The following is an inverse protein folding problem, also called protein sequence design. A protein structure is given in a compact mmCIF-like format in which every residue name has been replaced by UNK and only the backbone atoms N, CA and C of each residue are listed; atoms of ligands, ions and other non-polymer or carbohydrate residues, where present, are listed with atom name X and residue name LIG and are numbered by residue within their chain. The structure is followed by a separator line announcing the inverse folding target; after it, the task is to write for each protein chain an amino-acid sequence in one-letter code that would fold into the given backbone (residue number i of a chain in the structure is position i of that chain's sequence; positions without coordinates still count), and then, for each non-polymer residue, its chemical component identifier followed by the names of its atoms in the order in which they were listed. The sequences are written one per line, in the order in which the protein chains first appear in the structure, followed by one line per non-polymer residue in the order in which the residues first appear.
data_IF_382326371944
#
_entry.id   IF_382326371944
#
_cell.length_a   1.000
_cell.length_b   1.000
_cell.length_c   1.000
_cell.angle_alpha   90.00
_cell.angle_beta   90.00
_cell.angle_gamma   90.00
#
_symmetry.space_group_name_H-M   'P 1'
#
loop_
_entity.id
_entity.type
_entity.pdbx_description
1 polymer ?
#
# COMPACT_ATOMS: atom_id res chain seq x y z
N UNK A 1 4.00 12.50 -17.27
CA UNK A 1 3.03 13.12 -16.16
C UNK A 1 2.37 12.30 -15.65
N UNK A 2 1.85 11.46 -14.54
CA UNK A 2 1.15 11.06 -13.95
C UNK A 2 -0.34 10.80 -14.55
N UNK A 3 -0.97 9.94 -14.63
CA UNK A 3 -2.42 9.99 -15.39
C UNK A 3 -3.39 10.25 -13.93
N UNK A 4 -3.85 11.13 -13.88
CA UNK A 4 -4.34 11.62 -12.73
C UNK A 4 -5.38 10.73 -12.29
N UNK A 5 -6.36 9.62 -12.69
CA UNK A 5 -6.63 8.38 -11.95
C UNK A 5 -5.38 7.66 -11.55
N UNK A 6 -4.29 7.89 -11.77
CA UNK A 6 -2.96 7.30 -10.67
C UNK A 6 -2.80 7.68 -9.46
N UNK A 7 -2.95 9.37 -9.55
CA UNK A 7 -2.92 9.80 -8.40
C UNK A 7 -3.83 9.77 -7.42
N UNK A 8 -5.21 9.67 -7.90
CA UNK A 8 -6.54 9.36 -6.76
C UNK A 8 -5.79 8.41 -6.27
N UNK A 9 -5.60 6.99 -7.39
CA UNK A 9 -5.64 6.02 -6.49
C UNK A 9 -4.30 5.70 -5.49
N UNK A 10 -3.11 7.04 -5.70
CA UNK A 10 -2.40 6.84 -4.70
C UNK A 10 -2.84 7.73 -3.60
N UNK A 11 -3.85 8.23 -3.79
CA UNK A 11 -3.96 9.18 -2.73
C UNK A 11 -5.11 8.38 -1.68
N UNK A 12 -6.09 7.57 -2.56
CA UNK A 12 -6.93 6.46 -1.37
C UNK A 12 -5.59 5.69 -1.21
N UNK A 13 -5.06 4.96 -1.66
CA UNK A 13 -3.94 3.87 -0.64
C UNK A 13 -3.56 4.98 0.38
N UNK A 14 -2.75 6.29 0.37
CA UNK A 14 -2.40 6.97 1.59
C UNK A 14 -3.47 7.35 2.67
N UNK A 15 -4.55 7.69 2.18
CA UNK A 15 -5.66 7.76 3.18
C UNK A 15 -6.18 6.10 3.51
N UNK A 16 -5.41 4.84 3.14
CA UNK A 16 -5.91 3.83 3.75
C UNK A 16 -7.30 3.16 3.49
N UNK A 17 -8.12 4.10 1.97
CA UNK A 17 -8.92 3.38 1.41
C UNK A 17 -8.64 2.69 0.30
N UNK A 18 -8.59 1.10 0.86
CA UNK A 18 -7.71 0.10 0.19
C UNK A 18 -8.74 -0.66 -1.19
N UNK A 19 -10.01 0.13 -0.90
CA UNK A 19 -11.08 -0.76 -1.43
C UNK A 19 -11.36 0.35 -2.71
N UNK A 20 -11.57 1.53 -2.59
CA UNK A 20 -11.48 2.39 -3.62
C UNK A 20 -10.02 2.89 -4.34
N UNK A 21 -9.18 2.73 -3.94
CA UNK A 21 -7.81 2.36 -4.26
C UNK A 21 -8.09 1.06 -5.51
N UNK A 22 -8.27 0.07 -5.09
CA UNK A 22 -8.51 -1.23 -5.50
C UNK A 22 -8.70 -0.95 -6.93
N UNK A 23 -10.40 -0.54 -6.46
CA UNK A 23 -11.28 -0.21 -7.99
C UNK A 23 -10.74 0.54 -9.16
N UNK A 24 -9.57 1.74 -8.59
CA UNK A 24 -9.44 3.28 -9.46
C UNK A 24 -8.11 2.10 -9.98
N UNK A 25 -6.81 1.37 -9.39
CA UNK A 25 -5.94 1.16 -9.97
C UNK A 25 -6.46 -0.51 -10.65
N UNK A 26 -7.39 -0.92 -10.49
CA UNK A 26 -7.74 -2.27 -11.28
C UNK A 26 -8.37 -1.46 -12.80
N UNK A 27 -9.20 -0.93 -12.90
CA UNK A 27 -9.09 -0.05 -14.03
C UNK A 27 -8.23 0.37 -14.73
N UNK A 28 -7.49 1.39 -14.58
CA UNK A 28 -5.88 1.38 -14.61
C UNK A 28 -5.28 0.22 -15.74
N UNK A 29 -4.83 -0.43 -14.88
CA UNK A 29 -4.47 -1.76 -15.22
C UNK A 29 -5.14 -2.52 -16.37
N UNK A 30 -6.62 -3.06 -16.28
CA UNK A 30 -6.89 -3.25 -17.24
C UNK A 30 -6.88 -2.59 -18.82
N UNK A 31 -6.22 -1.72 -18.62
CA UNK A 31 -6.57 -0.47 -19.91
C UNK A 31 -4.73 -0.03 -20.44
N UNK A 32 -4.15 -0.44 -19.17
CA UNK A 32 -2.58 -0.77 -19.26
C UNK A 32 -1.99 -1.25 -20.59
N UNK A 33 -0.64 -0.64 -21.24
CA UNK A 33 0.25 -1.68 -21.52
C UNK A 33 1.42 -1.53 -21.21
N UNK A 34 2.42 -2.56 -21.01
CA UNK A 34 3.58 -2.93 -21.21
C UNK A 34 4.41 -1.62 -21.25
N UNK A 35 5.33 -1.03 -20.64
CA UNK A 35 5.68 -1.27 -18.67
C UNK A 35 4.36 -1.04 -17.79
N UNK A 36 3.48 -0.07 -17.85
CA UNK A 36 2.94 0.98 -17.01
C UNK A 36 1.77 -0.69 -16.71
N UNK A 37 1.21 -2.10 -16.95
CA UNK A 37 0.47 -2.66 -16.85
C UNK A 37 1.25 -3.69 -15.97
N UNK A 38 2.46 -3.36 -15.84
CA UNK A 38 3.09 -4.75 -15.04
C UNK A 38 3.08 -3.52 -13.98
N UNK A 39 3.68 -2.58 -13.69
CA UNK A 39 3.37 -1.18 -12.87
C UNK A 39 2.75 -1.19 -11.63
N UNK A 40 1.58 -0.74 -12.34
CA UNK A 40 -0.08 -0.84 -12.08
C UNK A 40 0.00 -2.49 -11.09
N UNK A 41 -0.41 -2.80 -11.94
CA UNK A 41 -0.17 -3.93 -11.28
C UNK A 41 0.28 -4.55 -9.77
N UNK A 42 1.62 -4.24 -10.10
CA UNK A 42 2.12 -4.33 -8.61
C UNK A 42 1.86 -3.24 -7.48
N UNK A 43 1.24 -2.30 -7.62
CA UNK A 43 0.93 -1.10 -6.92
C UNK A 43 -0.74 -1.88 -6.32
N UNK A 44 -1.69 -2.25 -7.28
CA UNK A 44 -2.70 -2.57 -7.00
C UNK A 44 -2.13 -3.87 -5.89
N UNK A 45 -1.86 -4.88 -5.99
CA UNK A 45 -1.51 -5.95 -5.43
C UNK A 45 -0.73 -5.80 -3.86
N UNK A 46 -0.36 -4.51 -3.68
CA UNK A 46 0.50 -4.19 -2.45
C UNK A 46 -1.07 -3.34 -1.76
N UNK A 47 -1.33 -2.75 -2.78
CA UNK A 47 -3.05 -2.33 -1.87
C UNK A 47 -3.92 -3.31 -1.52
N UNK A 48 -4.11 -4.19 -2.15
CA UNK A 48 -5.48 -5.74 -1.95
C UNK A 48 -4.63 -5.84 -0.75
N UNK A 49 -3.38 -6.20 -0.71
CA UNK A 49 -2.78 -6.89 0.45
C UNK A 49 -3.00 -5.70 1.73
N UNK A 50 -3.26 -5.01 1.74
CA UNK A 50 -3.35 -4.19 3.10
C UNK A 50 -4.32 -3.99 3.51
N UNK A 51 -6.01 -3.88 2.23
CA UNK A 51 -7.25 -4.76 2.51
C UNK A 51 -7.06 -6.07 2.78
N UNK A 52 -6.22 -6.99 2.26
CA UNK A 52 -6.49 -8.43 3.19
C UNK A 52 -6.04 -7.86 4.41
N UNK A 53 -5.15 -7.45 4.75
CA UNK A 53 -4.56 -7.21 6.35
C UNK A 53 -5.73 -6.72 7.10
N UNK A 54 -6.38 -6.01 7.05
CA UNK A 54 -7.80 -4.82 7.96
C UNK A 54 -8.74 -5.72 7.77
N UNK A 55 -9.10 -7.03 7.05
CA UNK A 55 -9.76 -8.06 6.99
C UNK A 55 -9.37 -8.99 7.94
N UNK A 56 -8.15 -9.02 8.81
CA UNK A 56 -7.54 -10.26 9.22
C UNK A 56 -7.25 -11.18 8.16
N UNK A 57 -6.88 -10.66 7.32
CA UNK A 57 -6.66 -12.12 6.55
C UNK A 57 -5.33 -11.94 5.60
N UNK A 58 -4.20 -13.05 7.31
CA UNK A 58 -3.11 -13.02 6.48
C UNK A 58 -2.16 -13.73 5.78
N UNK A 59 -3.00 -14.87 5.33
CA UNK A 59 -2.23 -15.71 4.04
C UNK A 59 -2.27 -14.88 2.87
N UNK A 60 -3.66 -13.76 2.92
CA UNK A 60 -3.67 -12.57 1.69
C UNK A 60 -2.94 -11.96 1.33
N UNK A 61 -2.77 -10.80 2.58
CA UNK A 61 -1.83 -9.95 2.74
C UNK A 61 -0.37 -10.56 2.33
N UNK A 62 0.31 -11.72 3.14
CA UNK A 62 1.41 -11.87 2.46
C UNK A 62 1.75 -12.52 1.05
N UNK A 63 0.93 -13.21 0.67
CA UNK A 63 1.05 -13.50 -0.64
C UNK A 63 0.83 -12.72 -1.30
N UNK A 64 0.24 -11.27 -1.31
CA UNK A 64 0.33 -10.39 -2.51
C UNK A 64 1.08 -9.32 -1.98
N UNK A 65 1.56 -9.39 -0.66
CA UNK A 65 2.87 -8.10 -0.85
C UNK A 65 4.01 -8.92 -1.45
N UNK A 66 4.44 -10.30 -1.11
CA UNK A 66 5.16 -10.98 -2.06
C UNK A 66 5.55 -10.52 -3.49
N UNK A 67 3.85 -11.04 -3.78
CA UNK A 67 3.85 -10.59 -5.63
C UNK A 67 4.03 -9.15 -6.16
N UNK A 68 3.67 -8.11 -4.96
CA UNK A 68 3.58 -6.93 -5.36
C UNK A 68 5.44 -6.32 -5.43
N UNK A 69 5.69 -6.77 -4.49
CA UNK A 69 7.16 -6.41 -4.07
C UNK A 69 8.22 -7.58 -5.47
N UNK A 70 7.69 -8.35 -5.77
CA UNK A 70 8.34 -8.72 -6.90
C UNK A 70 8.42 -8.19 -8.30
N UNK A 71 7.24 -7.71 -7.97
CA UNK A 71 6.73 -7.19 -9.47
C UNK A 71 7.33 -5.87 -9.67
N UNK A 72 7.49 -4.84 -8.50
CA UNK A 72 7.51 -3.60 -8.74
C UNK A 72 9.57 -3.34 -8.46
N UNK A 73 10.41 -4.53 -8.24
CA UNK A 73 11.44 -4.33 -8.10
C UNK A 73 12.09 -3.51 -9.43
N UNK A 74 12.08 -3.63 -10.44
CA UNK A 74 12.78 -3.45 -11.54
C UNK A 74 12.04 -1.54 -11.64
N UNK A 75 11.38 -1.12 -11.36
CA UNK A 75 10.52 0.19 -11.29
C UNK A 75 11.44 1.61 -10.13
N UNK A 76 12.65 0.54 -9.90
CA UNK A 76 13.24 1.94 -9.27
C UNK A 76 14.15 2.86 -9.88
N UNK A 77 14.34 3.66 -8.55
CA UNK A 77 14.08 4.36 -7.83
C UNK A 77 12.75 4.80 -7.65
N UNK A 78 12.20 5.72 -9.17
CA UNK A 78 11.46 6.08 -9.02
C UNK A 78 9.98 6.19 -10.60
N UNK A 79 9.25 5.84 -10.48
CA UNK A 79 8.31 5.48 -11.39
C UNK A 79 7.07 5.93 -11.52
N UNK A 80 6.08 6.61 -12.74
CA UNK A 80 5.04 7.29 -12.54
C UNK A 80 5.00 8.10 -11.42
N UNK A 81 6.21 9.07 -11.06
CA UNK A 81 6.39 10.18 -9.84
C UNK A 81 6.49 9.45 -8.69
N UNK A 82 6.37 7.75 -8.23
CA UNK A 82 6.57 7.30 -6.84
C UNK A 82 7.30 7.04 -6.46
N UNK A 83 8.08 7.17 -5.41
CA UNK A 83 9.21 6.49 -4.79
C UNK A 83 9.09 5.50 -4.40
N UNK A 84 9.47 4.32 -6.08
CA UNK A 84 9.30 2.95 -5.55
C UNK A 84 10.24 2.31 -4.81
N UNK A 85 11.83 2.97 -3.92
CA UNK A 85 12.47 2.84 -3.45
C UNK A 85 12.03 2.58 -1.93
N UNK A 86 11.05 3.52 -1.42
CA UNK A 86 10.37 3.63 -0.34
C UNK A 86 9.31 3.00 -0.25
N UNK A 87 8.74 2.50 -0.99
CA UNK A 87 7.30 1.76 -1.09
C UNK A 87 7.68 0.10 -0.76
N UNK A 88 8.81 -0.25 -2.03
CA UNK A 88 9.42 -1.49 -1.47
C UNK A 88 10.09 -1.59 -0.71
N UNK A 89 10.51 -0.44 0.42
CA UNK A 89 11.02 -1.40 1.58
C UNK A 89 10.09 -1.19 2.92
N UNK A 90 8.76 -0.31 2.78
CA UNK A 90 8.27 -0.44 3.93
C UNK A 90 7.41 -1.96 3.50
N UNK A 91 6.71 -1.88 1.93
CA UNK A 91 6.23 -3.39 1.82
C UNK A 91 7.02 -4.62 2.39
N UNK A 92 7.96 -4.44 2.41
CA UNK A 92 9.16 -5.68 2.75
C UNK A 92 9.19 -5.43 4.21
N UNK A 93 9.25 -5.03 5.28
CA UNK A 93 9.10 -4.57 6.02
C UNK A 93 7.96 -5.31 6.54
N UNK A 94 7.12 -4.97 6.28
CA UNK A 94 5.63 -5.41 6.37
C UNK A 94 5.74 -6.97 6.30
N UNK A 95 5.83 -7.31 4.80
CA UNK A 95 6.06 -8.67 4.91
C UNK A 95 6.70 -9.56 5.82
N UNK A 96 8.24 -9.16 6.11
CA UNK A 96 8.68 -9.86 6.94
C UNK A 96 7.82 -9.90 8.52
N UNK A 97 7.75 -9.05 8.61
CA UNK A 97 6.79 -8.16 10.14
C UNK A 97 5.52 -9.77 10.37
N UNK A 98 4.48 -9.68 9.39
CA UNK A 98 3.46 -10.63 8.96
C UNK A 98 4.38 -12.04 9.24
N UNK A 99 5.24 -12.54 8.55
CA UNK A 99 5.59 -13.62 8.62
C UNK A 99 6.63 -14.03 9.83
N UNK A 100 6.80 -13.11 10.88
CA UNK A 100 7.72 -13.51 12.00
C UNK A 100 6.48 -13.58 13.26
N UNK A 101 5.36 -13.14 13.01
CA UNK A 101 4.17 -12.98 13.72
C UNK A 101 3.76 -14.49 13.32
N UNK A 102 3.12 -14.35 12.40
CA UNK A 102 2.48 -15.94 11.56
C UNK A 102 0.97 -15.20 11.64
N UNK A 103 0.17 -16.31 11.58
CA UNK A 103 -1.65 -16.06 11.02
C UNK A 103 -2.30 -15.95 12.22
N UNK A 104 -1.71 -16.64 13.39
CA UNK A 104 -2.45 -16.62 14.86
C UNK A 104 -1.97 -15.08 15.60
N UNK A 105 -1.40 -14.31 15.66
CA UNK A 105 -0.99 -13.22 15.77
C UNK A 105 -1.49 -11.86 14.99
N UNK A 106 -2.06 -11.79 13.77
CA UNK A 106 -2.39 -10.66 12.64
C UNK A 106 -3.62 -9.52 13.65
N UNK A 107 -4.67 -10.62 14.22
CA UNK A 107 -5.37 -9.58 14.68
C UNK A 107 -4.80 -8.46 15.79
N UNK A 108 -4.41 -9.00 16.74
CA UNK A 108 -3.31 -8.55 18.02
C UNK A 108 -2.33 -7.01 16.80
N UNK A 109 -1.50 -7.61 16.12
CA UNK A 109 -0.30 -6.87 15.27
C UNK A 109 -1.93 -5.78 14.32
N UNK A 110 -2.93 -5.96 13.95
CA UNK A 110 -3.67 -5.10 13.46
C UNK A 110 -3.97 -4.07 13.93
N UNK A 111 -4.75 -4.03 15.30
CA UNK A 111 -4.93 -3.32 16.66
C UNK A 111 -3.89 -2.62 17.16
N UNK A 112 -2.69 -3.15 17.31
CA UNK A 112 -1.12 -2.16 17.77
C UNK A 112 -1.24 -1.20 16.46
N UNK A 113 -1.11 -1.49 15.22
CA UNK A 113 -1.24 -0.53 14.09
C UNK A 113 -2.06 0.56 14.65
N UNK A 114 -3.21 0.34 14.19
CA UNK A 114 -4.93 1.25 14.69
C UNK A 114 -4.16 1.89 16.01
N UNK A 115 -3.97 1.51 17.07
CA UNK A 115 -3.60 2.10 18.16
C UNK A 115 -2.52 3.37 18.01
N UNK A 116 -0.90 3.07 17.43
CA UNK A 116 -0.27 3.53 16.77
C UNK A 116 -0.95 4.75 15.99
N UNK A 117 -1.42 4.44 14.79
CA UNK A 117 -2.19 5.76 14.05
C UNK A 117 -2.54 6.92 14.94
N UNK A 118 -3.71 6.48 15.68
CA UNK A 118 -4.93 7.22 16.63
C UNK A 118 -3.26 8.42 17.04
N UNK A 119 -2.13 7.37 18.03
CA UNK A 119 -1.37 8.19 18.89
C UNK A 119 -0.67 9.10 17.97
N UNK A 120 -0.53 8.70 16.54
CA UNK A 120 0.23 9.93 16.02
C UNK A 120 -0.21 10.69 15.36
N UNK A 121 -1.71 10.52 15.47
CA UNK A 121 -2.51 11.67 14.39
C UNK A 121 -3.39 12.68 16.14
N UNK A 122 -3.43 12.05 16.95
CA UNK A 122 -3.67 12.77 18.24
C UNK A 122 -2.19 13.90 19.00
N UNK A 123 -0.97 13.25 18.51
CA UNK A 123 0.37 13.83 18.71
C UNK A 123 0.82 15.33 17.85
N UNK A 124 -0.13 14.70 16.65
CA UNK A 124 0.13 16.02 15.65
C UNK A 124 -1.48 16.86 15.52
N UNK A 125 -0.65 18.23 16.94
CA UNK A 125 -1.63 19.11 17.35
C UNK A 125 -1.28 20.36 15.64
N UNK A 126 -2.91 20.62 15.35
CA UNK A 126 -2.72 21.36 14.13
C UNK A 126 -2.00 22.69 14.84
N UNK A 127 -0.86 22.89 13.85
CA UNK A 127 -0.02 23.89 14.12
C UNK A 127 -0.92 25.22 13.69
N UNK A 128 -1.75 26.09 14.09
CA UNK A 128 -2.38 27.26 13.68
C UNK A 128 -1.38 27.50 12.28
N UNK A 129 -3.11 27.71 11.41
CA UNK A 129 -2.73 28.68 10.43
C UNK A 129 -2.03 29.83 11.29
N UNK A 130 -1.43 30.36 10.52
CA UNK A 130 -0.57 32.00 11.08
C UNK A 130 0.10 32.45 9.73
N UNK A 131 -0.32 33.37 9.12
CA UNK A 131 -0.40 34.63 7.72
C UNK A 131 0.60 33.90 6.48
#
# INVERSE_FOLDING_TARGET
MPHQEFLRGVEQFNQQDFYACHDTLEALWIEALEPQKRFYQGVLQIAVACYHLSNLNWRGAVVLLGEGIRRLRDYQPVYEGIDVTKLLRQSTELLTSLQQIGSEQVADFVERLAALEIKYATSISPKAVSD
#
